data_IF_505243029515
#
_entry.id   IF_505243029515
#
_cell.length_a   1.000
_cell.length_b   1.000
_cell.length_c   1.000
_cell.angle_alpha   90.00
_cell.angle_beta   90.00
_cell.angle_gamma   90.00
#
_symmetry.space_group_name_H-M   'P 1'
#
loop_
_entity.id
_entity.type
_entity.pdbx_description
1 polymer ?
#
# COMPACT_ATOMS: atom_id res chain seq x y z
N UNK A 1 22.49 -53.92 1.06
CA UNK A 1 21.39 -52.73 1.75
C UNK A 1 22.22 -51.27 0.95
N UNK A 2 21.25 -50.67 0.39
CA UNK A 2 21.60 -50.18 -0.27
C UNK A 2 21.01 -48.50 0.17
N UNK A 3 21.59 -47.56 0.06
CA UNK A 3 21.25 -45.81 0.38
C UNK A 3 21.07 -45.39 -0.71
N UNK A 4 19.46 -45.10 -0.93
CA UNK A 4 19.43 -44.51 -2.47
C UNK A 4 19.28 -42.85 -1.74
N UNK A 5 20.24 -42.27 -2.39
CA UNK A 5 20.17 -41.20 -1.98
C UNK A 5 19.49 -40.16 -3.09
N UNK A 6 18.21 -39.67 -3.11
CA UNK A 6 17.34 -38.57 -3.43
C UNK A 6 18.25 -37.39 -3.33
N UNK A 7 18.88 -37.12 -5.09
CA UNK A 7 19.14 -35.71 -5.13
C UNK A 7 17.88 -34.84 -5.61
N UNK A 8 17.48 -33.99 -5.06
CA UNK A 8 16.56 -32.90 -5.35
C UNK A 8 17.30 -32.33 -6.21
N UNK A 9 17.09 -32.14 -7.84
CA UNK A 9 17.44 -31.11 -8.58
C UNK A 9 16.57 -29.77 -8.54
N UNK A 10 17.19 -29.20 -7.55
CA UNK A 10 15.96 -28.03 -7.77
C UNK A 10 16.66 -27.23 -9.12
N UNK A 11 15.60 -26.94 -10.42
CA UNK A 11 15.78 -26.43 -11.31
C UNK A 11 14.56 -25.12 -11.15
N UNK A 12 16.55 -24.29 -10.31
CA UNK A 12 16.21 -23.36 -11.03
C UNK A 12 15.70 -22.65 -11.97
N UNK A 13 14.08 -22.26 -12.33
CA UNK A 13 13.66 -21.64 -13.73
C UNK A 13 14.87 -20.27 -13.51
N UNK A 14 16.06 -20.11 -14.44
CA UNK A 14 16.27 -18.85 -14.80
C UNK A 14 15.52 -18.58 -15.64
N UNK A 15 14.54 -17.60 -15.51
CA UNK A 15 13.77 -16.62 -16.51
C UNK A 15 14.88 -16.16 -17.35
N UNK A 16 15.14 -16.65 -18.36
CA UNK A 16 15.93 -15.66 -19.12
C UNK A 16 15.02 -14.98 -19.97
N UNK A 17 15.48 -13.72 -19.36
CA UNK A 17 15.43 -12.19 -19.86
C UNK A 17 15.30 -12.26 -21.47
N UNK A 18 13.95 -12.72 -22.56
CA UNK A 18 14.21 -12.88 -23.53
C UNK A 18 14.81 -10.85 -23.62
N UNK A 19 15.39 -10.56 -23.74
CA UNK A 19 16.36 -9.67 -24.72
C UNK A 19 15.97 -9.59 -25.86
N UNK A 20 14.76 -9.53 -26.46
CA UNK A 20 14.57 -9.53 -27.74
C UNK A 20 15.88 -8.89 -28.60
N UNK A 21 17.31 -9.55 -29.38
CA UNK A 21 17.94 -8.51 -29.98
C UNK A 21 17.61 -8.43 -31.13
N UNK A 22 16.86 -7.25 -30.87
CA UNK A 22 16.81 -6.58 -32.28
C UNK A 22 17.52 -5.45 -31.73
N UNK A 23 18.74 -5.59 -32.09
CA UNK A 23 19.86 -4.63 -31.90
C UNK A 23 19.25 -3.28 -32.94
N UNK A 24 18.23 -3.13 -33.93
CA UNK A 24 17.56 -2.07 -34.60
C UNK A 24 16.73 -1.49 -33.74
N UNK A 25 16.40 -1.97 -32.61
CA UNK A 25 15.11 -1.25 -31.67
C UNK A 25 15.90 0.53 -31.96
N UNK A 26 15.54 1.80 -32.85
CA UNK A 26 15.70 2.90 -32.03
C UNK A 26 14.57 3.81 -30.95
N UNK A 27 13.82 2.85 -30.25
CA UNK A 27 13.08 3.04 -29.24
C UNK A 27 13.34 2.15 -28.43
N UNK A 28 14.19 2.19 -26.69
CA UNK A 28 14.09 1.46 -25.92
C UNK A 28 13.33 2.01 -24.30
N UNK A 29 12.86 1.09 -23.93
CA UNK A 29 12.13 1.52 -22.49
C UNK A 29 12.36 0.50 -21.29
N UNK A 30 12.12 0.84 -19.92
CA UNK A 30 12.22 0.25 -18.50
C UNK A 30 11.42 0.48 -17.92
N UNK A 31 11.32 -0.28 -16.57
CA UNK A 31 10.31 -0.07 -15.37
C UNK A 31 11.44 0.21 -14.36
N UNK A 32 11.67 1.72 -14.20
CA UNK A 32 12.44 2.17 -12.95
C UNK A 32 11.83 2.25 -11.64
N UNK A 33 10.72 2.29 -11.47
CA UNK A 33 9.98 2.13 -9.82
C UNK A 33 8.64 1.32 -10.12
N UNK A 34 9.11 0.95 -8.99
CA UNK A 34 7.25 0.30 -8.57
C UNK A 34 7.23 0.69 -7.08
N UNK A 35 5.72 0.47 -6.97
CA UNK A 35 5.45 0.16 -5.32
C UNK A 35 5.44 -1.05 -4.61
N UNK A 36 6.07 -1.93 -3.76
CA UNK A 36 6.52 -2.94 -3.14
C UNK A 36 5.72 -3.54 -1.79
N UNK A 37 4.55 -2.27 -1.56
CA UNK A 37 4.09 -2.83 -0.75
C UNK A 37 2.23 -3.80 -1.05
N UNK A 38 1.93 -4.44 -0.37
CA UNK A 38 0.83 -5.41 -0.31
C UNK A 38 -0.42 -4.04 -1.49
N UNK A 39 -0.85 -4.77 -2.38
CA UNK A 39 -1.85 -4.06 -2.85
C UNK A 39 -3.04 -4.92 -2.39
N UNK A 40 -3.29 -3.40 -1.89
CA UNK A 40 -5.06 -3.51 -1.15
C UNK A 40 -5.68 -3.07 -1.68
N UNK A 41 -7.21 -3.30 -1.93
CA UNK A 41 -8.57 -2.70 -2.83
C UNK A 41 -8.35 -1.48 -1.84
N UNK A 42 -8.67 -0.04 -3.21
CA UNK A 42 -8.85 1.60 -2.86
C UNK A 42 -7.28 1.91 -2.75
N UNK A 43 -6.13 1.05 -2.79
CA UNK A 43 -4.78 1.78 -2.22
C UNK A 43 -4.41 2.04 -3.85
N UNK A 44 -2.57 2.44 -4.14
CA UNK A 44 -2.15 2.71 -5.21
C UNK A 44 -0.88 1.89 -5.62
N UNK A 45 -1.17 1.13 -6.99
CA UNK A 45 0.00 0.62 -7.02
C UNK A 45 0.72 1.61 -8.17
N UNK A 46 2.03 2.17 -7.89
CA UNK A 46 2.43 3.22 -8.45
C UNK A 46 3.92 2.83 -8.99
N UNK A 47 4.45 2.89 -10.51
CA UNK A 47 5.34 2.75 -11.52
C UNK A 47 5.49 4.18 -12.00
N UNK A 48 6.93 4.14 -12.09
CA UNK A 48 7.79 4.87 -13.55
C UNK A 48 8.13 4.10 -14.72
N UNK A 49 7.94 4.44 -15.46
CA UNK A 49 8.35 3.87 -16.90
C UNK A 49 8.85 5.11 -17.79
N UNK A 50 10.00 4.43 -17.84
CA UNK A 50 11.30 5.64 -18.52
C UNK A 50 10.86 5.24 -20.39
N UNK A 51 11.02 6.00 -20.88
CA UNK A 51 11.68 5.52 -22.87
C UNK A 51 12.34 6.46 -22.90
N UNK A 52 13.04 6.02 -24.54
CA UNK A 52 14.32 6.99 -24.38
C UNK A 52 14.27 6.13 -25.86
N UNK A 53 14.34 7.31 -27.39
CA UNK A 53 14.51 7.11 -29.09
C UNK A 53 15.56 7.55 -29.00
N UNK A 54 16.14 6.81 -29.81
CA UNK A 54 17.57 6.95 -30.53
C UNK A 54 17.55 7.80 -31.85
N UNK A 55 16.15 7.58 -32.40
CA UNK A 55 15.66 8.22 -33.75
C UNK A 55 14.55 8.95 -33.34
N UNK A 56 14.23 10.09 -33.79
CA UNK A 56 12.95 10.55 -33.79
C UNK A 56 12.46 11.84 -32.59
N UNK A 57 11.71 11.29 -31.46
CA UNK A 57 10.73 11.87 -30.76
C UNK A 57 9.76 10.80 -30.11
N UNK A 58 9.86 10.78 -28.91
CA UNK A 58 8.60 10.24 -27.97
C UNK A 58 7.39 10.77 -28.62
N UNK A 59 6.37 9.51 -28.79
CA UNK A 59 5.19 10.15 -29.47
C UNK A 59 4.37 9.56 -28.19
N UNK A 60 4.01 8.71 -27.76
CA UNK A 60 2.93 7.95 -27.23
C UNK A 60 3.51 7.10 -26.30
N UNK A 61 2.89 7.04 -24.36
CA UNK A 61 2.68 5.75 -23.89
C UNK A 61 1.57 5.67 -23.37
N UNK A 62 1.71 4.00 -23.42
CA UNK A 62 0.55 3.04 -22.67
C UNK A 62 0.67 2.49 -21.59
N UNK A 63 0.07 2.39 -20.73
CA UNK A 63 0.32 1.29 -20.08
C UNK A 63 -1.35 0.62 -19.86
N UNK A 64 -1.33 -0.61 -19.69
CA UNK A 64 -2.36 -1.81 -20.02
C UNK A 64 -2.78 -2.78 -18.48
N UNK A 65 -3.50 -2.86 -17.95
CA UNK A 65 -3.35 -3.86 -16.67
C UNK A 65 -4.95 -4.92 -17.21
N UNK A 66 -4.51 -6.33 -16.70
CA UNK A 66 -5.75 -7.21 -16.84
C UNK A 66 -6.33 -7.50 -16.11
N UNK A 67 -6.86 -6.26 -15.03
CA UNK A 67 -8.17 -5.65 -14.77
C UNK A 67 -8.22 -4.31 -14.34
N UNK A 68 -9.09 -4.05 -15.30
CA UNK A 68 -9.33 -2.32 -14.78
C UNK A 68 -9.44 -1.39 -14.06
N UNK A 69 -8.36 -0.57 -13.28
CA UNK A 69 -8.56 0.18 -12.64
C UNK A 69 -9.79 0.89 -11.86
N UNK A 70 -9.50 1.27 -10.80
CA UNK A 70 -10.52 2.18 -10.25
C UNK A 70 -10.21 3.48 -10.39
N UNK A 71 -11.26 4.18 -10.18
CA UNK A 71 -11.39 5.92 -10.35
C UNK A 71 -9.70 6.73 -9.90
N UNK A 72 -9.33 7.19 -10.53
CA UNK A 72 -7.64 7.71 -10.36
C UNK A 72 -6.69 7.24 -11.08
N UNK A 73 -7.08 6.13 -11.51
CA UNK A 73 -5.90 5.24 -12.53
C UNK A 73 -5.41 5.94 -13.99
N UNK A 74 -4.44 5.79 -13.79
CA UNK A 74 -4.10 6.48 -15.48
C UNK A 74 -2.72 6.92 -15.28
N UNK A 75 -1.95 7.94 -16.32
CA UNK A 75 -0.74 8.39 -16.58
C UNK A 75 -1.19 9.77 -15.35
N UNK A 76 0.18 10.25 -15.02
CA UNK A 76 0.15 11.79 -14.25
C UNK A 76 0.50 12.92 -15.16
N UNK A 77 0.11 13.69 -15.47
CA UNK A 77 0.30 14.97 -16.63
C UNK A 77 1.96 15.40 -16.33
N UNK A 78 2.72 15.13 -15.54
CA UNK A 78 4.11 15.45 -14.78
C UNK A 78 4.58 14.21 -14.99
N UNK A 79 6.14 14.48 -15.96
CA UNK A 79 6.87 13.22 -15.34
C UNK A 79 8.06 13.63 -14.71
N UNK A 80 8.78 12.55 -14.93
CA UNK A 80 10.30 13.11 -13.89
C UNK A 80 11.55 12.52 -14.76
N UNK A 81 12.91 12.23 -14.05
CA UNK A 81 14.00 11.47 -14.01
C UNK A 81 14.43 11.17 -12.64
N UNK A 82 15.07 10.53 -12.73
CA UNK A 82 15.84 9.92 -10.98
C UNK A 82 17.23 10.47 -11.40
N UNK A 83 17.61 11.33 -10.21
CA UNK A 83 19.11 11.83 -10.23
C UNK A 83 19.94 10.91 -9.93
N UNK A 84 21.17 10.35 -11.06
CA UNK A 84 21.96 9.72 -10.73
C UNK A 84 22.99 10.04 -10.08
N UNK A 85 23.49 11.28 -10.14
CA UNK A 85 24.21 12.12 -9.12
C UNK A 85 23.22 14.01 -8.83
N UNK A 86 24.24 14.59 -7.88
CA UNK A 86 23.82 15.65 -7.21
C UNK A 86 23.40 16.55 -8.48
N UNK A 87 22.12 17.00 -8.48
CA UNK A 87 21.92 17.79 -9.77
C UNK A 87 21.29 19.30 -9.05
N UNK A 88 21.58 20.31 -9.89
CA UNK A 88 20.84 21.42 -9.72
C UNK A 88 19.97 21.54 -10.57
N UNK A 89 19.01 22.06 -10.94
CA UNK A 89 17.48 22.95 -11.64
C UNK A 89 16.89 23.62 -11.12
N UNK A 90 16.60 24.66 -11.74
CA UNK A 90 15.70 25.82 -11.62
C UNK A 90 16.50 26.23 -9.82
N UNK A 91 17.80 26.40 -9.77
CA UNK A 91 18.30 26.81 -8.04
C UNK A 91 17.37 25.58 -6.83
N UNK A 92 17.06 24.40 -7.11
CA UNK A 92 16.79 23.33 -6.45
C UNK A 92 18.15 22.11 -6.40
N UNK A 93 18.22 21.71 -5.31
CA UNK A 93 19.37 20.70 -5.43
C UNK A 93 19.01 19.61 -5.20
N UNK A 94 18.77 18.89 -5.69
CA UNK A 94 18.44 17.10 -5.87
C UNK A 94 19.75 15.85 -5.55
N UNK A 95 19.52 15.32 -4.71
CA UNK A 95 20.56 14.26 -4.73
C UNK A 95 20.56 13.25 -5.25
N UNK A 96 21.44 12.08 -5.74
CA UNK A 96 21.41 10.87 -6.15
C UNK A 96 20.13 9.94 -5.24
N UNK A 97 18.98 9.83 -6.27
CA UNK A 97 18.13 8.84 -6.09
C UNK A 97 16.75 9.69 -5.94
N UNK A 98 17.18 10.88 -5.98
CA UNK A 98 15.59 12.21 -6.17
C UNK A 98 15.27 12.26 -7.29
N UNK A 99 13.96 12.34 -7.19
CA UNK A 99 12.67 12.79 -8.57
C UNK A 99 13.06 13.67 -8.91
N UNK A 100 13.44 14.30 -9.88
CA UNK A 100 13.65 15.62 -10.99
C UNK A 100 12.42 15.62 -11.60
N UNK A 101 11.56 17.01 -11.77
CA UNK A 101 9.99 16.77 -12.37
C UNK A 101 10.45 17.26 -13.71
N UNK A 102 9.73 16.70 -14.48
CA UNK A 102 9.45 16.90 -16.26
C UNK A 102 8.32 17.17 -16.70
N UNK A 103 8.05 17.95 -16.93
CA UNK A 103 6.50 18.62 -17.70
C UNK A 103 6.59 18.04 -18.84
N UNK A 104 6.32 16.12 -19.28
CA UNK A 104 6.33 16.03 -20.19
C UNK A 104 5.11 15.61 -21.15
N UNK A 105 4.07 15.18 -20.03
CA UNK A 105 2.71 14.61 -20.62
C UNK A 105 2.40 15.81 -21.29
N UNK A 106 1.06 15.86 -22.40
CA UNK A 106 0.14 17.28 -23.07
C UNK A 106 -1.21 16.37 -22.66
N UNK A 107 -1.46 15.41 -22.55
CA UNK A 107 -2.72 14.82 -22.23
C UNK A 107 -2.48 12.95 -21.80
N UNK A 108 -4.08 13.56 -20.89
CA UNK A 108 -3.65 11.80 -20.52
C UNK A 108 -5.07 11.16 -20.49
N UNK A 109 -5.28 10.21 -20.93
CA UNK A 109 -6.70 9.60 -20.85
C UNK A 109 -6.77 8.17 -20.05
N UNK A 110 -8.15 7.78 -19.91
CA UNK A 110 -8.40 6.38 -19.11
C UNK A 110 -9.61 5.76 -19.71
N UNK A 111 -9.44 4.56 -20.65
CA UNK A 111 -10.44 3.33 -20.86
C UNK A 111 -10.82 2.66 -20.56
N UNK A 112 -10.93 1.85 -19.39
CA UNK A 112 -10.94 0.98 -18.50
C UNK A 112 -9.84 0.42 -17.92
N UNK A 113 -9.34 -0.84 -18.61
CA UNK A 113 -7.93 -1.37 -18.10
C UNK A 113 -6.58 -1.01 -19.08
N UNK A 114 -7.21 0.41 -19.84
CA UNK A 114 -5.74 1.17 -20.69
C UNK A 114 -5.90 2.26 -20.69
N UNK A 115 -4.94 3.37 -19.96
CA UNK A 115 -4.28 4.28 -20.16
C UNK A 115 -3.17 4.83 -21.12
N UNK A 116 -3.60 5.74 -21.55
CA UNK A 116 -2.82 6.50 -23.34
C UNK A 116 -2.34 8.23 -22.13
N UNK A 117 -1.03 8.63 -22.46
CA UNK A 117 -0.13 9.35 -22.60
C UNK A 117 0.25 10.08 -23.74
N UNK A 118 0.21 11.26 -24.03
CA UNK A 118 0.76 11.81 -25.46
C UNK A 118 2.25 12.82 -24.91
N UNK A 119 3.10 12.47 -25.37
CA UNK A 119 4.32 13.21 -25.07
C UNK A 119 4.08 14.50 -25.59
N UNK A 120 5.01 15.87 -24.87
CA UNK A 120 4.78 17.02 -25.51
C UNK A 120 6.15 16.53 -26.87
N UNK A 121 5.85 17.58 -27.53
CA UNK A 121 6.63 18.03 -28.75
C UNK A 121 8.20 18.47 -28.21
N UNK A 122 8.32 19.28 -27.32
CA UNK A 122 9.61 19.29 -26.45
C UNK A 122 9.45 19.54 -24.90
N UNK A 123 10.52 19.58 -24.36
CA UNK A 123 11.11 19.58 -23.36
C UNK A 123 11.98 20.72 -23.17
N UNK A 124 11.83 21.72 -22.14
CA UNK A 124 12.86 22.51 -21.68
C UNK A 124 13.96 21.71 -21.07
N UNK A 125 15.21 22.69 -22.01
CA UNK A 125 16.42 22.01 -21.87
C UNK A 125 17.06 21.56 -20.37
N UNK A 126 16.53 22.57 -19.40
CA UNK A 126 16.78 22.58 -17.84
C UNK A 126 16.72 21.03 -17.35
N UNK A 127 15.32 20.37 -17.67
CA UNK A 127 14.71 19.59 -17.56
C UNK A 127 15.22 18.25 -18.16
N UNK A 128 16.36 18.53 -19.07
CA UNK A 128 17.12 17.11 -19.76
C UNK A 128 18.09 16.26 -18.78
N UNK A 129 17.58 15.06 -18.41
CA UNK A 129 18.65 14.26 -17.94
C UNK A 129 20.13 13.94 -18.80
N UNK A 130 20.89 14.76 -18.54
CA UNK A 130 22.45 14.72 -19.73
C UNK A 130 22.58 13.20 -19.52
N UNK A 131 22.21 12.31 -18.59
CA UNK A 131 22.67 10.73 -18.86
C UNK A 131 22.07 9.90 -19.81
N UNK A 132 20.72 10.30 -20.39
CA UNK A 132 19.74 9.72 -21.19
C UNK A 132 19.51 10.92 -22.38
N UNK A 133 20.58 11.94 -22.44
CA UNK A 133 20.43 12.70 -23.87
C UNK A 133 21.62 12.05 -24.42
N UNK A 134 21.18 11.38 -25.91
CA UNK A 134 21.92 10.66 -27.04
C UNK A 134 22.22 12.01 -27.66
N UNK A 135 23.38 12.89 -27.25
CA UNK A 135 24.44 13.21 -28.27
C UNK A 135 23.77 14.40 -29.18
N UNK A 136 22.35 14.78 -29.01
CA UNK A 136 21.86 15.56 -30.61
C UNK A 136 21.44 16.70 -29.44
N UNK A 137 22.29 17.79 -30.32
CA UNK A 137 21.61 19.23 -29.97
C UNK A 137 20.25 19.66 -29.85
N UNK A 138 19.62 19.20 -30.70
CA UNK A 138 17.97 19.57 -30.55
C UNK A 138 16.88 19.38 -29.57
N UNK A 139 16.54 20.53 -29.32
CA UNK A 139 15.54 20.22 -28.20
C UNK A 139 14.14 19.38 -28.29
N UNK A 140 14.62 18.32 -28.95
CA UNK A 140 13.12 17.43 -29.00
C UNK A 140 13.35 16.38 -27.68
N UNK A 141 12.21 16.11 -27.36
CA UNK A 141 11.96 15.13 -26.48
C UNK A 141 12.55 13.79 -26.85
N UNK A 142 13.14 13.14 -26.59
CA UNK A 142 14.01 11.87 -26.78
C UNK A 142 14.14 10.82 -25.61
N UNK A 143 13.83 11.38 -24.30
CA UNK A 143 14.00 10.78 -23.11
C UNK A 143 12.82 10.88 -22.25
N UNK A 144 11.92 10.32 -21.44
CA UNK A 144 11.09 10.56 -20.12
C UNK A 144 10.94 9.67 -19.54
N UNK A 145 10.37 9.71 -18.60
CA UNK A 145 10.66 8.96 -17.28
C UNK A 145 8.49 9.61 -16.65
N UNK A 146 7.22 8.51 -17.10
CA UNK A 146 6.51 8.59 -16.94
C UNK A 146 5.74 8.56 -16.12
N UNK A 147 4.85 8.67 -14.80
CA UNK A 147 4.06 8.16 -13.56
C UNK A 147 2.68 7.57 -13.99
N UNK A 148 2.78 6.73 -13.52
CA UNK A 148 1.36 5.61 -13.78
C UNK A 148 0.73 5.22 -12.10
N UNK A 149 -0.24 5.41 -11.77
CA UNK A 149 -0.74 5.33 -10.88
C UNK A 149 -1.82 4.35 -11.21
N UNK A 150 -2.18 3.11 -10.77
CA UNK A 150 -3.26 2.23 -10.42
C UNK A 150 -3.79 2.08 -9.05
N UNK A 151 -4.58 2.57 -9.69
CA UNK A 151 -5.72 2.32 -7.89
C UNK A 151 -6.32 0.99 -7.98
N UNK A 152 -6.25 0.30 -6.98
CA UNK A 152 -6.88 -0.90 -7.12
C UNK A 152 -8.10 -1.57 -6.48
N UNK A 153 -8.78 -1.68 -7.99
CA UNK A 153 -10.36 -2.11 -7.63
C UNK A 153 -10.90 -3.20 -6.95
N UNK A 154 -12.05 -2.84 -6.02
CA UNK A 154 -12.31 -3.80 -4.76
C UNK A 154 -12.91 -5.48 -5.33
N UNK A 155 -12.83 -5.43 -7.15
CA UNK A 155 -13.53 -6.52 -7.90
C UNK A 155 -12.28 -7.22 -8.06
N UNK A 156 -11.23 -7.57 -7.57
CA UNK A 156 -9.36 -7.13 -7.86
C UNK A 156 -9.04 -8.49 -6.60
N UNK A 157 -9.82 -7.68 -5.06
CA UNK A 157 -9.33 -8.71 -4.38
C UNK A 157 -9.25 -10.34 -4.32
N UNK A 158 -7.96 -10.89 -3.94
CA UNK A 158 -7.12 -11.95 -4.13
C UNK A 158 -6.96 -12.33 -5.35
N UNK A 159 -7.04 -11.50 -6.24
CA UNK A 159 -6.33 -12.23 -7.38
C UNK A 159 -5.61 -11.42 -8.10
N UNK A 160 -4.76 -11.49 -9.10
CA UNK A 160 -3.42 -11.29 -9.93
C UNK A 160 -3.50 -10.04 -10.80
N UNK A 161 -2.97 -8.92 -10.74
CA UNK A 161 -2.88 -8.44 -11.95
C UNK A 161 -1.98 -8.14 -12.53
N UNK A 162 -1.47 -7.67 -13.88
CA UNK A 162 -0.56 -7.87 -14.63
C UNK A 162 -0.61 -6.40 -15.65
N UNK A 163 0.63 -5.85 -15.69
CA UNK A 163 0.55 -4.78 -16.50
C UNK A 163 1.19 -4.88 -17.58
N UNK A 164 1.09 -4.09 -18.85
CA UNK A 164 2.12 -3.68 -19.67
C UNK A 164 2.11 -2.32 -19.88
N UNK A 165 3.43 -1.97 -20.29
CA UNK A 165 3.50 -0.65 -20.58
C UNK A 165 4.23 -0.52 -22.11
N UNK A 166 3.66 0.31 -22.66
CA UNK A 166 4.12 0.02 -24.35
C UNK A 166 4.96 1.92 -24.74
N UNK A 167 5.18 1.95 -25.55
CA UNK A 167 5.60 3.14 -26.04
C UNK A 167 6.23 3.49 -27.27
N UNK A 168 5.57 4.29 -28.43
CA UNK A 168 6.01 4.74 -29.50
C UNK A 168 6.63 5.96 -29.98
N UNK A 169 7.63 5.95 -31.33
CA UNK A 169 8.20 7.32 -31.04
C UNK A 169 7.51 7.51 -32.77
N UNK A 170 8.06 9.05 -32.77
CA UNK A 170 7.43 9.97 -34.15
C UNK A 170 8.06 8.85 -35.31
N UNK A 171 8.70 8.11 -35.43
CA UNK A 171 9.21 7.39 -36.50
C UNK A 171 8.10 6.42 -36.65
N UNK A 172 7.43 5.92 -35.17
CA UNK A 172 6.46 4.28 -35.71
C UNK A 172 7.30 3.58 -34.91
N UNK A 173 8.73 3.51 -34.40
CA UNK A 173 9.47 2.47 -33.40
C UNK A 173 8.19 2.32 -32.20
N UNK A 174 8.54 1.16 -31.62
CA UNK A 174 7.75 0.25 -30.82
C UNK A 174 8.61 -0.37 -29.75
N UNK A 175 8.10 0.08 -28.31
CA UNK A 175 8.80 -0.61 -27.26
C UNK A 175 8.10 -1.24 -26.09
N UNK A 176 7.70 -1.94 -25.43
CA UNK A 176 7.06 -2.62 -24.29
C UNK A 176 7.93 -3.67 -23.07
N UNK A 177 6.93 -3.26 -22.02
CA UNK A 177 7.31 -3.73 -20.99
C UNK A 177 6.16 -5.02 -20.38
N UNK A 178 6.37 -6.30 -20.06
CA UNK A 178 5.33 -6.15 -19.47
C UNK A 178 5.93 -6.79 -17.48
N UNK A 179 5.06 -6.71 -16.73
CA UNK A 179 5.55 -6.90 -15.10
C UNK A 179 5.48 -7.97 -15.07
N UNK A 180 5.98 -8.90 -14.21
CA UNK A 180 5.45 -9.43 -13.22
C UNK A 180 3.79 -9.73 -12.73
N UNK A 181 3.14 -11.01 -12.04
CA UNK A 181 2.07 -10.82 -11.57
C UNK A 181 1.90 -10.07 -10.29
N UNK A 182 1.27 -8.93 -9.61
CA UNK A 182 0.98 -8.64 -8.59
C UNK A 182 -0.29 -9.44 -8.22
N UNK A 183 -0.10 -10.15 -6.74
CA UNK A 183 -1.22 -10.46 -5.86
C UNK A 183 -1.61 -9.71 -5.28
N UNK A 184 -3.12 -9.34 -5.68
CA UNK A 184 -3.68 -8.68 -4.74
C UNK A 184 -4.11 -9.01 -3.51
N UNK A 185 -3.53 -8.65 -2.40
CA UNK A 185 -4.72 -8.91 -1.24
C UNK A 185 -5.89 -9.23 -0.77
N UNK A 186 -6.28 -9.74 0.22
CA UNK A 186 -8.01 -10.22 0.47
C UNK A 186 -7.90 -8.85 1.96
N UNK A 187 -7.15 -8.83 1.93
CA UNK A 187 -7.11 -7.15 3.18
C UNK A 187 -8.00 -6.35 2.81
N UNK A 188 -8.44 -5.57 3.58
CA UNK A 188 -9.20 -4.46 4.09
C UNK A 188 -7.89 -3.49 5.11
N UNK A 189 -8.46 -2.05 4.29
CA UNK A 189 -7.73 -1.07 5.05
C UNK A 189 -8.18 -0.13 5.76
N UNK A 190 -8.07 0.41 6.73
CA UNK A 190 -9.02 1.99 7.42
C UNK A 190 -8.08 2.73 8.12
N UNK A 191 -7.61 4.11 7.66
CA UNK A 191 -6.82 4.84 8.40
C UNK A 191 -7.32 5.17 9.19
N UNK A 192 -6.72 5.85 10.27
CA UNK A 192 -7.11 7.16 11.33
C UNK A 192 -8.20 6.96 11.91
N UNK A 193 -9.08 6.06 12.72
CA UNK A 193 -10.31 6.17 13.38
C UNK A 193 -10.01 6.18 14.65
N UNK A 194 -10.88 7.48 15.16
CA UNK A 194 -10.53 7.96 16.93
C UNK A 194 -11.23 7.30 17.20
N UNK A 195 -10.71 6.76 18.60
CA UNK A 195 -11.33 6.20 20.09
C UNK A 195 -11.69 7.11 21.15
N UNK A 196 -12.25 7.20 22.02
CA UNK A 196 -12.25 8.03 23.23
C UNK A 196 -13.14 7.49 24.19
N UNK A 197 -12.82 7.96 25.63
CA UNK A 197 -14.13 7.14 26.49
C UNK A 197 -15.04 8.33 26.37
N UNK A 198 -15.37 9.05 26.28
CA UNK A 198 -16.57 9.74 25.86
C UNK A 198 -16.90 10.13 24.48
N UNK A 199 -16.37 9.55 23.54
CA UNK A 199 -16.91 9.68 22.06
C UNK A 199 -17.41 7.73 21.82
N UNK A 200 -16.53 7.40 20.73
CA UNK A 200 -16.79 6.61 20.02
C UNK A 200 -15.78 5.44 20.81
N UNK A 201 -16.03 4.61 21.53
CA UNK A 201 -15.05 3.59 21.97
C UNK A 201 -15.20 1.90 22.02
N UNK A 202 -16.28 1.65 21.12
CA UNK A 202 -16.77 0.55 21.00
C UNK A 202 -16.40 -0.12 19.75
N UNK A 203 -15.34 -0.87 19.26
CA UNK A 203 -15.16 -1.00 18.16
C UNK A 203 -15.18 -2.63 17.35
N UNK A 204 -15.90 -2.39 16.54
CA UNK A 204 -16.15 -3.65 15.48
C UNK A 204 -14.84 -3.80 14.49
N UNK A 205 -14.52 -4.75 14.20
CA UNK A 205 -13.71 -5.18 13.50
C UNK A 205 -14.26 -5.48 11.96
N UNK A 206 -15.57 -6.04 12.35
CA UNK A 206 -15.99 -6.41 10.51
C UNK A 206 -16.11 -5.23 10.29
N UNK A 207 -16.73 -4.26 10.91
CA UNK A 207 -17.12 -3.10 10.29
C UNK A 207 -16.18 -1.70 9.78
N UNK A 208 -15.37 -2.30 11.03
CA UNK A 208 -13.91 -1.03 10.70
C UNK A 208 -14.14 0.10 11.09
N UNK A 209 -15.10 0.37 12.24
CA UNK A 209 -15.73 1.34 12.95
C UNK A 209 -15.88 1.24 14.34
N UNK A 210 -15.72 2.23 14.71
CA UNK A 210 -15.94 2.40 16.34
C UNK A 210 -17.17 3.40 16.49
N UNK A 211 -17.78 3.03 17.53
CA UNK A 211 -19.30 3.35 17.41
C UNK A 211 -19.18 4.02 19.39
N UNK A 212 -20.35 4.66 19.49
CA UNK A 212 -20.85 5.60 20.35
C UNK A 212 -21.52 4.68 21.39
N UNK A 213 -22.10 4.93 22.58
CA UNK A 213 -22.40 3.77 23.20
C UNK A 213 -24.15 4.10 22.93
N UNK A 214 -24.58 5.54 22.43
CA UNK A 214 -26.25 5.54 22.14
C UNK A 214 -25.76 4.83 20.63
N UNK A 215 -24.77 4.92 19.65
CA UNK A 215 -25.52 4.11 18.33
C UNK A 215 -24.79 2.28 18.46
N UNK A 216 -24.11 1.85 19.76
CA UNK A 216 -24.04 0.24 19.88
C UNK A 216 -26.03 -0.26 20.75
N UNK A 217 -26.21 1.01 21.34
CA UNK A 217 -27.98 0.60 22.15
C UNK A 217 -28.86 0.68 21.15
N UNK A 218 -28.71 1.67 20.31
CA UNK A 218 -29.93 2.04 18.99
C UNK A 218 -30.08 1.30 18.39
N UNK A 219 -28.68 0.82 17.58
CA UNK A 219 -28.55 0.25 16.44
C UNK A 219 -28.63 -1.37 16.88
N UNK A 220 -28.48 -1.60 18.18
CA UNK A 220 -28.53 -3.50 18.48
C UNK A 220 -27.27 -4.08 18.17
N UNK A 221 -25.96 -2.96 18.55
CA UNK A 221 -24.86 -3.60 17.75
C UNK A 221 -23.59 -4.50 18.76
N UNK A 222 -24.27 -4.63 20.23
CA UNK A 222 -23.85 -5.02 21.03
C UNK A 222 -22.34 -6.66 20.73
N UNK A 223 -23.42 -7.90 19.71
CA UNK A 223 -22.85 -8.48 19.42
C UNK A 223 -21.79 -8.78 18.54
N UNK A 224 -21.81 -7.40 18.06
CA UNK A 224 -20.37 -7.08 16.28
C UNK A 224 -19.79 -6.38 17.94
N UNK A 225 -19.20 -6.01 18.71
CA UNK A 225 -18.45 -5.43 19.23
C UNK A 225 -17.10 -6.54 19.86
N UNK A 226 -15.99 -6.05 18.96
CA UNK A 226 -15.04 -7.25 18.82
C UNK A 226 -14.16 -6.52 20.52
N UNK A 227 -13.88 -5.25 20.65
CA UNK A 227 -13.33 -4.82 21.49
C UNK A 227 -13.90 -3.04 22.04
N UNK A 228 -13.42 -2.87 23.29
CA UNK A 228 -13.47 -1.46 24.20
C UNK A 228 -12.45 -0.86 24.38
N UNK A 229 -12.31 0.42 23.64
CA UNK A 229 -11.23 1.44 24.28
C UNK A 229 -11.08 2.07 25.63
N UNK A 230 -10.41 2.02 26.85
CA UNK A 230 -10.19 2.61 27.58
C UNK A 230 -9.02 3.46 27.85
N UNK A 231 -9.20 4.37 28.53
CA UNK A 231 -8.34 5.30 29.16
C UNK A 231 -8.11 5.67 30.40
N UNK A 232 -7.42 5.13 31.45
CA UNK A 232 -7.36 5.43 32.50
C UNK A 232 -6.71 6.07 33.10
N UNK A 233 -6.53 7.43 33.08
CA UNK A 233 -5.29 8.50 32.97
C UNK A 233 -4.59 8.52 34.67
N UNK A 234 -4.96 8.23 35.53
CA UNK A 234 -4.76 8.59 36.98
C UNK A 234 -4.22 6.88 37.25
N UNK A 235 -2.65 6.67 37.19
CA UNK A 235 -2.13 5.31 37.24
C UNK A 235 -1.34 4.76 36.55
N UNK A 236 -0.90 3.57 36.21
CA UNK A 236 0.57 3.04 35.14
C UNK A 236 -0.87 1.74 34.84
N UNK A 237 -1.34 1.60 35.29
CA UNK A 237 -1.62 0.18 34.79
C UNK A 237 -3.37 0.78 33.79
N UNK A 238 -3.66 -0.03 32.47
CA UNK A 238 -4.66 0.43 31.99
C UNK A 238 -4.53 1.82 31.46
N UNK A 239 -3.70 2.48 31.12
CA UNK A 239 -3.50 3.67 31.23
C UNK A 239 -4.38 4.17 29.15
N UNK A 240 -3.92 3.44 28.27
CA UNK A 240 -4.68 3.38 26.90
C UNK A 240 -4.78 1.68 26.77
N UNK A 241 -6.08 0.57 27.03
CA UNK A 241 -6.10 -0.63 26.39
C UNK A 241 -7.16 -0.44 25.67
N UNK A 242 -7.25 -1.83 25.44
CA UNK A 242 -8.27 -2.51 24.63
C UNK A 242 -8.63 -3.99 25.10
N UNK A 243 -9.94 -4.25 25.44
CA UNK A 243 -10.46 -5.05 26.24
C UNK A 243 -11.74 -5.29 25.51
N UNK A 244 -11.05 -7.18 25.38
CA UNK A 244 -13.13 -7.52 25.30
C UNK A 244 -14.23 -7.09 26.21
N UNK A 245 -15.41 -7.12 25.06
CA UNK A 245 -16.48 -7.07 26.45
C UNK A 245 -16.54 -8.46 27.07
N UNK A 246 -16.33 -9.26 27.05
CA UNK A 246 -16.32 -10.76 28.00
C UNK A 246 -14.80 -11.20 28.21
N UNK A 247 -14.57 -9.74 28.51
CA UNK A 247 -13.04 -10.13 29.58
C UNK A 247 -13.40 -10.15 30.94
N UNK A 248 -12.52 -10.76 31.80
CA UNK A 248 -12.41 -10.88 33.07
C UNK A 248 -12.69 -8.75 33.65
N UNK A 249 -13.54 -8.91 34.23
CA UNK A 249 -13.81 -7.95 35.01
C UNK A 249 -12.75 -7.00 35.82
N UNK A 250 -12.13 -7.30 36.10
CA UNK A 250 -11.02 -6.33 36.89
C UNK A 250 -9.93 -6.16 35.57
N UNK A 251 -9.73 -6.39 34.63
CA UNK A 251 -9.44 -5.72 33.51
C UNK A 251 -9.90 -4.59 32.72
N UNK A 252 -11.40 -4.37 33.00
CA UNK A 252 -12.33 -3.57 33.22
C UNK A 252 -12.19 -2.16 33.90
N UNK A 253 -11.45 -0.84 33.82
CA UNK A 253 -11.06 0.05 34.21
C UNK A 253 -11.64 1.06 34.34
N UNK A 254 -13.04 0.98 33.70
CA UNK A 254 -14.35 2.10 33.66
C UNK A 254 -15.32 1.61 33.81
N UNK A 255 -16.50 1.65 35.32
CA UNK A 255 -17.44 0.87 35.34
C UNK A 255 -18.32 1.03 34.82
N UNK A 256 -19.51 0.23 34.15
CA UNK A 256 -20.77 0.58 33.41
C UNK A 256 -19.94 0.91 31.75
N UNK A 257 -18.57 0.41 31.30
CA UNK A 257 -18.33 0.63 30.22
C UNK A 257 -18.97 -0.64 29.12
N UNK A 258 -18.95 -2.11 29.76
CA UNK A 258 -19.33 -2.93 29.29
C UNK A 258 -20.69 -2.39 28.38
N UNK A 259 -21.41 -2.46 27.35
CA UNK A 259 -22.51 -2.73 27.18
C UNK A 259 -23.72 -3.98 26.73
N UNK A 260 -24.59 -3.29 27.62
CA UNK A 260 -25.98 -4.80 28.02
C UNK A 260 -25.43 -5.53 26.72
N UNK A 261 -25.49 -6.86 27.06
CA UNK A 261 -25.13 -8.32 25.83
C UNK A 261 -23.89 -7.71 25.06
N UNK A 262 -23.41 -6.97 25.11
CA UNK A 262 -21.62 -7.87 24.32
C UNK A 262 -21.21 -8.30 25.62
N UNK A 263 -21.15 -9.75 24.92
CA UNK A 263 -20.29 -10.78 25.42
C UNK A 263 -18.88 -11.34 24.64
N UNK A 264 -18.57 -10.71 23.81
CA UNK A 264 -17.37 -11.32 23.06
C UNK A 264 -16.09 -10.81 23.80
N UNK A 265 -15.21 -12.58 23.45
CA UNK A 265 -13.80 -12.71 23.80
C UNK A 265 -13.06 -12.68 22.41
N UNK A 266 -12.59 -11.58 22.42
CA UNK A 266 -11.61 -11.66 21.05
C UNK A 266 -10.32 -11.93 21.44
N UNK A 267 -9.83 -12.72 20.99
CA UNK A 267 -8.26 -12.92 21.52
C UNK A 267 -7.15 -11.80 21.04
N UNK A 268 -6.53 -11.08 21.51
CA UNK A 268 -5.46 -10.37 20.84
C UNK A 268 -3.83 -10.61 21.19
N UNK A 269 -2.90 -10.26 20.95
CA UNK A 269 -1.99 -10.54 21.03
C UNK A 269 -1.33 -8.83 20.83
N UNK A 270 -0.93 -7.98 21.59
CA UNK A 270 0.20 -6.88 21.60
C UNK A 270 0.91 -6.77 21.16
N UNK A 271 1.66 -6.00 20.13
CA UNK A 271 2.63 -5.86 19.16
C UNK A 271 3.30 -4.89 19.99
N UNK A 272 4.49 -4.62 20.58
CA UNK A 272 5.39 -3.11 20.64
C UNK A 272 6.21 -2.44 19.39
N UNK A 273 5.66 -1.38 18.87
CA UNK A 273 6.88 -1.02 17.89
C UNK A 273 7.08 -1.54 16.66
N UNK A 274 5.75 -2.45 16.34
CA UNK A 274 5.86 -2.92 15.24
C UNK A 274 4.92 -1.54 14.23
N UNK A 275 5.84 -1.58 13.39
CA UNK A 275 5.70 0.08 12.23
C UNK A 275 4.99 -0.61 10.80
N UNK A 276 3.71 -0.69 11.05
CA UNK A 276 3.44 -0.84 9.67
C UNK A 276 3.16 0.21 8.60
N UNK A 277 4.10 0.64 7.78
CA UNK A 277 4.28 1.63 7.05
C UNK A 277 2.77 2.27 6.05
N UNK A 278 2.16 1.26 5.86
CA UNK A 278 0.78 1.98 4.91
C UNK A 278 0.36 2.28 6.34
N UNK A 279 -0.16 1.60 7.81
CA UNK A 279 -0.80 1.98 8.37
C UNK A 279 -0.46 3.17 9.09
N UNK A 280 0.68 3.28 9.16
CA UNK A 280 1.50 4.80 9.52
C UNK A 280 1.57 6.04 8.72
N UNK A 281 1.89 5.55 7.23
CA UNK A 281 1.96 6.28 5.87
C UNK A 281 2.89 7.26 5.84
N UNK A 282 3.83 6.35 6.59
CA UNK A 282 5.54 6.98 6.84
C UNK A 282 6.14 5.86 5.86
N UNK A 283 7.30 5.84 4.75
CA UNK A 283 8.28 5.39 4.64
C UNK A 283 9.28 5.26 5.63
N UNK A 284 10.44 3.97 5.70
CA UNK A 284 10.49 2.90 5.47
C UNK A 284 9.92 1.59 6.76
N UNK A 285 9.33 1.10 6.92
CA UNK A 285 9.14 0.30 7.71
C UNK A 285 8.89 -1.16 7.43
N UNK A 286 8.39 -2.22 8.18
CA UNK A 286 7.50 -3.48 7.40
C UNK A 286 6.06 -3.09 7.44
N UNK A 287 5.49 -4.22 5.82
CA UNK A 287 4.22 -4.28 5.67
C UNK A 287 3.88 -5.71 6.54
N UNK A 288 2.65 -5.14 7.30
CA UNK A 288 1.63 -6.46 8.00
C UNK A 288 1.01 -6.85 6.53
N UNK A 289 1.33 -8.67 6.16
CA UNK A 289 0.56 -8.81 4.60
C UNK A 289 -0.37 -10.09 4.94
N UNK A 290 -0.55 -10.52 3.70
CA UNK A 290 -1.56 -11.85 3.69
C UNK A 290 -0.55 -13.17 4.29
N UNK A 291 0.67 -12.99 4.52
CA UNK A 291 1.07 -14.41 4.87
C UNK A 291 1.43 -13.96 6.67
N UNK A 292 1.50 -12.86 7.12
CA UNK A 292 0.79 -12.55 8.28
C UNK A 292 -0.26 -13.15 9.19
N UNK A 293 -1.42 -12.73 8.31
CA UNK A 293 -2.56 -13.70 9.14
C UNK A 293 -2.89 -14.71 8.52
N UNK A 294 -2.59 -15.30 7.82
CA UNK A 294 -2.44 -16.49 7.52
C UNK A 294 -1.72 -17.72 8.42
N UNK A 295 -0.17 -17.06 8.76
CA UNK A 295 0.31 -18.01 9.82
C UNK A 295 -0.02 -17.42 11.33
N UNK A 296 -0.86 -16.53 11.65
CA UNK A 296 -1.64 -15.78 13.03
C UNK A 296 -1.59 -17.28 13.88
N UNK A 297 -1.25 -17.52 14.39
CA UNK A 297 -1.74 -17.61 16.30
C UNK A 297 -2.09 -17.53 17.49
N UNK A 298 -3.15 -17.17 17.69
CA UNK A 298 -3.91 -16.74 18.94
C UNK A 298 -4.18 -17.67 19.65
N UNK A 299 -3.67 -18.98 19.97
CA UNK A 299 -4.45 -19.90 20.89
C UNK A 299 -3.78 -19.32 22.02
N UNK A 300 -3.17 -19.06 22.34
CA UNK A 300 -2.54 -18.56 23.81
C UNK A 300 -3.28 -17.32 23.85
N UNK A 301 -3.30 -16.34 23.16
CA UNK A 301 -3.83 -15.26 23.37
C UNK A 301 -5.11 -14.53 24.52
N UNK A 302 -4.73 -13.65 25.17
CA UNK A 302 -5.64 -12.86 26.13
C UNK A 302 -6.72 -12.68 25.49
N UNK A 303 -7.82 -12.20 25.88
CA UNK A 303 -8.77 -11.49 25.23
C UNK A 303 -8.73 -9.88 26.27
N UNK A 304 -7.48 -9.07 26.32
CA UNK A 304 -7.10 -7.69 26.71
C UNK A 304 -5.94 -7.50 26.17
N UNK A 305 -5.60 -6.16 25.98
CA UNK A 305 -4.05 -5.58 25.65
C UNK A 305 -4.30 -4.41 26.28
N UNK A 306 -3.22 -4.20 27.07
CA UNK A 306 -3.46 -3.06 28.32
C UNK A 306 -2.13 -1.98 27.47
N UNK A 307 -2.47 -0.94 28.47
CA UNK A 307 -0.91 0.12 28.35
C UNK A 307 -0.06 0.53 26.95
N UNK A 308 -0.90 0.75 26.13
CA UNK A 308 -0.46 0.92 24.59
C UNK A 308 0.18 2.58 24.54
N UNK A 309 1.44 2.61 23.72
CA UNK A 309 2.03 3.57 23.34
C UNK A 309 2.23 3.86 22.19
N UNK A 310 2.28 4.89 21.84
CA UNK A 310 1.95 5.27 20.02
C UNK A 310 3.31 4.35 19.61
N UNK A 311 2.98 3.82 18.04
CA UNK A 311 3.67 2.98 17.31
C UNK A 311 3.53 1.60 17.60
N UNK A 312 2.37 1.16 19.25
CA UNK A 312 2.52 -0.12 19.40
C UNK A 312 1.18 -0.56 18.79
N UNK A 313 0.77 -2.05 18.55
CA UNK A 313 -0.50 -2.51 17.75
C UNK A 313 -0.61 -3.77 18.44
N UNK A 314 -2.20 -4.30 17.83
CA UNK A 314 -2.35 -5.78 18.33
C UNK A 314 -3.09 -6.75 17.10
N UNK A 315 -2.56 -7.68 17.08
CA UNK A 315 -3.24 -8.79 16.21
C UNK A 315 -4.43 -9.34 17.43
N UNK A 316 -5.57 -9.10 16.33
CA UNK A 316 -7.13 -9.84 16.83
C UNK A 316 -7.40 -11.17 15.86
N UNK A 317 -8.61 -11.75 16.42
CA UNK A 317 -9.22 -12.36 15.43
C UNK A 317 -10.75 -12.07 16.30
N UNK A 318 -11.75 -11.91 15.67
CA UNK A 318 -12.81 -11.86 15.52
C UNK A 318 -13.81 -13.43 16.55
N UNK A 319 -14.88 -12.98 17.98
CA UNK A 319 -14.97 -13.86 18.52
C UNK A 319 -16.08 -15.04 17.47
N UNK A 320 -16.39 -14.50 16.72
CA UNK A 320 -16.56 -15.46 15.66
C UNK A 320 -16.43 -16.48 14.51
N UNK A 321 -14.78 -16.19 14.64
CA UNK A 321 -13.67 -16.30 13.41
C UNK A 321 -13.47 -15.93 12.09
N UNK A 322 -14.61 -15.24 11.79
CA UNK A 322 -14.34 -14.75 10.41
C UNK A 322 -13.53 -13.63 9.89
N UNK A 323 -12.66 -13.27 10.69
CA UNK A 323 -11.77 -12.23 10.33
C UNK A 323 -10.90 -11.86 11.57
N UNK A 324 -9.25 -11.85 10.99
CA UNK A 324 -8.34 -11.24 11.48
C UNK A 324 -7.88 -9.97 11.32
N UNK A 325 -7.33 -9.40 12.08
CA UNK A 325 -6.76 -8.14 11.86
C UNK A 325 -5.80 -7.57 12.83
N UNK A 326 -5.01 -6.55 12.55
CA UNK A 326 -3.91 -5.43 13.05
C UNK A 326 -4.09 -4.29 13.28
N UNK A 327 -4.76 -3.79 14.58
CA UNK A 327 -5.19 -2.51 14.68
C UNK A 327 -3.56 -1.93 15.37
N UNK A 328 -3.10 -0.95 14.56
CA UNK A 328 -2.15 -0.21 14.78
C UNK A 328 -2.59 1.33 15.73
N UNK A 329 -1.70 1.69 16.46
CA UNK A 329 -1.93 2.63 17.26
C UNK A 329 -0.86 4.12 17.07
N UNK A 330 -1.43 5.07 15.70
CA UNK A 330 -1.03 6.01 15.19
C UNK A 330 -0.61 7.35 16.54
N UNK A 331 -1.66 7.66 16.90
CA UNK A 331 -1.55 8.49 18.12
C UNK A 331 -2.11 8.26 19.67
N UNK A 332 -1.91 8.88 20.87
CA UNK A 332 -2.48 8.37 22.06
C UNK A 332 -2.11 10.49 22.64
N UNK A 333 -3.02 10.35 22.92
CA UNK A 333 -2.97 11.96 24.05
C UNK A 333 -3.42 11.75 25.55
N UNK A 334 -2.81 12.85 25.98
CA UNK A 334 -3.40 12.42 27.40
C UNK A 334 -4.95 13.08 28.15
N UNK A 335 -5.35 13.20 27.04
CA UNK A 335 -6.98 13.77 27.29
C UNK A 335 -7.53 12.33 26.95
N UNK A 336 -7.25 11.45 27.01
CA UNK A 336 -8.07 9.78 26.86
C UNK A 336 -8.34 9.54 25.48
N UNK A 337 -7.73 10.26 24.48
CA UNK A 337 -8.26 9.68 23.08
C UNK A 337 -6.98 8.94 22.62
N UNK A 338 -7.70 8.13 21.48
CA UNK A 338 -6.58 7.26 20.40
C UNK A 338 -6.96 7.45 19.15
N UNK A 339 -5.74 7.45 18.30
CA UNK A 339 -6.04 7.35 17.04
C UNK A 339 -5.67 5.70 16.01
N UNK A 340 -6.41 5.22 15.43
CA UNK A 340 -5.76 3.61 15.39
C UNK A 340 -5.87 3.87 13.45
N UNK A 341 -5.40 2.74 13.30
CA UNK A 341 -5.37 2.36 11.77
C UNK A 341 -5.42 0.80 11.92
N UNK A 342 -6.04 0.06 10.78
CA UNK A 342 -6.74 -1.03 10.64
C UNK A 342 -6.08 -2.19 9.59
N UNK A 343 -5.60 -3.04 9.24
CA UNK A 343 -6.01 -3.71 8.42
C UNK A 343 -6.81 -5.21 9.12
N UNK A 344 -7.78 -5.71 7.84
CA UNK A 344 -8.48 -6.44 8.46
C UNK A 344 -8.28 -7.35 7.27
N UNK A 345 -8.31 -8.75 8.01
CA UNK A 345 -8.32 -10.33 6.49
C UNK A 345 -9.18 -11.14 6.71
N UNK A 346 -9.83 -11.93 6.07
CA UNK A 346 -11.40 -12.88 6.19
C UNK A 346 -10.47 -13.87 6.06
N UNK A 347 -11.20 -14.82 6.68
CA UNK A 347 -10.68 -15.90 7.39
C UNK A 347 -11.32 -17.32 6.61
#
# INVERSE_FOLDING_TARGET
MKLLKYIMLSAIALSCFSCSDDDDSTLRNDLIKKTVAPAIAGEKIEFAYAMGAQMGQLGQAEARASISGAEGTGFELNSWFTARNKLVVNGVTYQAGDDVPVQTVKDASTNGATSTATMMDKVDEHYMNPAVAFGTSQASLIAATVRYAYVVPAEAKGKNISFTFSSTSSTGAKASYSTPSYPVSKMDMKRLIELGNEGACYFSIEDMKAYTKEEVTTQSLASKIDFIYQAKLNGYDYKHSFVSPGTDPKYIAIAGIVPAGATNKTPMEKRANVRDAQLKGEAPNVYIDDVDFQSLDLGAAVDYALTFSKDDGAFMKTANGKYAAYVYVNKIDDSGKMTVSIKRYPL
#
